data_IF_260607099365
#
_entry.id   IF_260607099365
#
_cell.length_a   1.000
_cell.length_b   1.000
_cell.length_c   1.000
_cell.angle_alpha   90.00
_cell.angle_beta   90.00
_cell.angle_gamma   90.00
#
_symmetry.space_group_name_H-M   'P 1'
#
loop_
_entity.id
_entity.type
_entity.pdbx_description
1 polymer ?
#
# COMPACT_ATOMS: atom_id res chain seq x y z
N UNK A 1 -6.05 -7.45 4.04
CA UNK A 1 -5.12 -6.26 2.89
C UNK A 1 -5.00 -5.15 2.76
N UNK A 2 -6.05 -4.43 2.40
CA UNK A 2 -6.28 -2.71 1.98
C UNK A 2 -5.40 -1.75 2.70
N UNK A 3 -5.68 -2.20 4.27
CA UNK A 3 -5.49 -1.37 5.43
C UNK A 3 -3.61 -1.08 5.59
N UNK A 4 -3.17 -2.27 4.86
CA UNK A 4 -1.35 -2.30 5.04
C UNK A 4 -0.61 -1.81 3.65
N UNK A 5 -1.24 -2.10 2.71
CA UNK A 5 -0.84 -1.77 1.28
C UNK A 5 -1.38 0.37 1.30
N UNK A 6 -2.38 0.75 1.91
CA UNK A 6 -2.63 2.39 2.07
C UNK A 6 -1.52 2.70 2.53
N UNK A 7 -1.41 2.04 4.09
CA UNK A 7 -0.04 2.82 4.87
C UNK A 7 0.91 3.07 4.34
N UNK A 8 1.81 1.59 3.93
CA UNK A 8 2.54 1.76 3.33
C UNK A 8 3.15 2.72 1.85
N UNK A 9 1.95 3.14 1.39
CA UNK A 9 2.10 4.21 0.52
C UNK A 9 1.64 5.79 0.88
N UNK A 10 1.07 5.67 2.21
CA UNK A 10 1.22 6.80 2.94
C UNK A 10 2.55 7.29 3.79
N UNK A 11 3.05 6.50 3.84
CA UNK A 11 4.23 5.98 4.70
C UNK A 11 5.89 6.77 3.72
N UNK A 12 5.47 7.11 2.67
CA UNK A 12 6.31 7.29 1.76
C UNK A 12 6.34 9.25 1.66
N UNK A 13 7.10 10.05 2.31
CA UNK A 13 7.65 11.33 2.65
C UNK A 13 7.01 12.31 1.47
N UNK A 14 7.13 11.94 0.33
CA UNK A 14 6.78 12.49 -1.29
C UNK A 14 4.84 12.35 -1.60
N UNK A 15 4.71 11.84 -0.62
CA UNK A 15 3.12 11.21 -0.93
C UNK A 15 2.43 12.12 0.17
N UNK A 16 1.26 12.63 -0.37
CA UNK A 16 0.59 13.71 0.67
C UNK A 16 -0.73 13.16 1.03
N UNK A 17 -1.29 12.20 0.14
CA UNK A 17 -2.85 11.49 0.27
C UNK A 17 -2.67 10.59 -0.88
N UNK A 18 -3.88 9.75 -0.72
CA UNK A 18 -4.38 8.50 -1.39
C UNK A 18 -5.80 8.88 -1.61
N UNK A 19 -6.11 8.52 -2.74
CA UNK A 19 -7.64 8.18 -3.14
C UNK A 19 -7.94 6.90 -3.50
N UNK A 20 -8.04 5.99 -2.39
CA UNK A 20 -8.74 4.54 -2.54
C UNK A 20 -10.48 4.53 -2.92
N UNK A 21 -10.41 3.32 -4.23
CA UNK A 21 -11.88 3.57 -4.74
C UNK A 21 -12.69 2.71 -3.55
N UNK A 22 -13.96 2.79 -3.88
CA UNK A 22 -14.99 1.80 -2.93
C UNK A 22 -16.07 1.75 -3.70
N UNK A 23 -16.46 0.78 -3.35
CA UNK A 23 -18.13 -0.25 -3.44
C UNK A 23 -18.88 -0.38 -2.78
N UNK A 24 -18.56 -0.16 -1.55
CA UNK A 24 -19.77 -0.30 -0.63
C UNK A 24 -18.88 0.50 1.26
N UNK A 25 -19.60 0.59 2.02
CA UNK A 25 -19.00 1.11 3.18
C UNK A 25 -17.99 0.34 3.98
N UNK A 26 -18.19 -1.11 3.93
CA UNK A 26 -17.21 -2.19 4.58
C UNK A 26 -15.96 -1.33 3.95
N UNK A 27 -15.69 -1.59 2.42
CA UNK A 27 -14.42 -0.78 1.82
C UNK A 27 -14.38 0.79 2.68
N UNK A 28 -14.88 1.70 2.93
CA UNK A 28 -14.38 2.98 3.10
C UNK A 28 -13.55 2.60 4.63
N UNK A 29 -14.29 1.97 5.49
CA UNK A 29 -14.21 1.45 6.54
C UNK A 29 -12.93 0.87 6.98
N UNK A 30 -12.56 -0.20 5.96
CA UNK A 30 -11.53 -0.76 6.05
C UNK A 30 -10.16 0.19 5.31
N UNK A 31 -10.57 1.04 4.55
CA UNK A 31 -9.31 2.43 4.20
C UNK A 31 -9.12 3.05 5.15
N UNK A 32 -10.22 3.47 5.62
CA UNK A 32 -9.80 4.82 6.95
C UNK A 32 -8.96 3.89 7.86
N UNK A 33 -9.60 2.44 8.40
CA UNK A 33 -8.69 2.05 9.51
C UNK A 33 -7.15 1.87 8.69
N UNK A 34 -6.76 2.00 7.50
CA UNK A 34 -5.32 2.40 7.56
C UNK A 34 -4.42 3.35 8.09
N UNK A 35 -4.90 3.91 8.61
CA UNK A 35 -4.46 4.93 9.97
C UNK A 35 -3.77 4.49 11.18
N UNK A 36 -4.56 3.51 11.74
CA UNK A 36 -3.73 3.12 12.84
C UNK A 36 -3.18 1.81 12.28
N UNK A 37 -2.88 1.26 11.22
CA UNK A 37 -1.33 0.95 11.13
C UNK A 37 -0.29 1.09 11.64
N UNK A 38 0.47 0.59 12.00
CA UNK A 38 1.63 0.61 12.55
C UNK A 38 2.65 0.77 11.20
N UNK A 39 4.04 1.80 11.13
CA UNK A 39 4.65 1.89 10.60
C UNK A 39 5.59 0.66 10.36
N UNK A 40 5.94 0.26 8.86
CA UNK A 40 6.64 -0.76 8.68
C UNK A 40 8.36 -0.79 9.17
N UNK A 41 8.63 -2.09 9.62
CA UNK A 41 9.92 -1.77 10.07
C UNK A 41 11.02 -1.90 8.95
N UNK A 42 12.06 -1.95 8.83
CA UNK A 42 13.15 -1.98 7.76
C UNK A 42 13.16 -3.37 7.05
N UNK A 43 13.50 -4.33 7.80
CA UNK A 43 13.18 -5.68 7.02
C UNK A 43 11.92 -6.20 6.57
N UNK A 44 10.65 -5.42 7.33
CA UNK A 44 9.11 -5.77 6.36
C UNK A 44 9.38 -4.70 5.13
N UNK A 45 9.81 -3.45 4.79
CA UNK A 45 10.42 -2.92 3.66
C UNK A 45 11.42 -3.51 2.33
N UNK A 46 12.21 -3.93 3.01
CA UNK A 46 12.83 -4.95 2.45
C UNK A 46 12.43 -5.95 1.47
N UNK A 47 11.49 -6.84 2.39
CA UNK A 47 11.35 -7.74 2.24
C UNK A 47 9.64 -7.42 0.68
N UNK A 48 9.10 -6.66 1.17
CA UNK A 48 8.34 -5.92 0.54
C UNK A 48 8.99 -5.06 -1.20
N UNK A 49 10.38 -4.99 -1.12
CA UNK A 49 11.13 -4.43 -1.93
C UNK A 49 11.24 -5.65 -3.06
N UNK A 50 11.75 -6.84 -2.19
CA UNK A 50 12.43 -7.99 -3.00
C UNK A 50 11.14 -8.88 -3.76
N UNK A 51 9.97 -8.78 -3.08
CA UNK A 51 8.42 -9.10 -3.61
C UNK A 51 8.22 -8.20 -4.61
N UNK A 52 7.85 -7.46 -4.67
CA UNK A 52 7.74 -6.26 -5.91
C UNK A 52 8.94 -6.98 -7.02
N UNK A 53 9.94 -6.63 -6.89
CA UNK A 53 11.01 -7.23 -7.73
C UNK A 53 11.23 -7.88 -8.69
N UNK A 54 10.86 -9.33 -7.50
CA UNK A 54 10.60 -10.56 -8.18
C UNK A 54 9.49 -11.54 -8.66
N UNK A 55 8.47 -10.79 -7.83
CA UNK A 55 6.87 -11.38 -8.32
C UNK A 55 5.88 -10.01 -8.92
N UNK A 56 5.82 -9.12 -8.79
CA UNK A 56 5.21 -8.49 -8.89
C UNK A 56 5.57 -7.31 -10.23
N UNK A 57 6.83 -6.85 -10.76
CA UNK A 57 7.67 -6.43 -11.77
C UNK A 57 7.35 -6.34 -13.49
N UNK A 58 7.16 -7.49 -13.14
CA UNK A 58 6.64 -8.22 -14.82
C UNK A 58 5.48 -8.15 -15.03
N UNK A 59 4.40 -8.26 -14.17
CA UNK A 59 3.07 -8.03 -14.64
C UNK A 59 2.52 -6.77 -14.16
N UNK A 60 3.48 -5.84 -14.20
CA UNK A 60 2.75 -4.09 -14.41
C UNK A 60 2.91 -4.03 -15.78
N UNK A 61 1.32 -4.19 -16.06
CA UNK A 61 1.27 -2.88 -17.89
C UNK A 61 1.23 -1.61 -17.58
N UNK A 62 2.01 -1.29 -18.68
CA UNK A 62 1.85 0.43 -18.39
C UNK A 62 3.07 0.54 -19.88
N UNK A 63 3.15 1.81 -19.78
CA UNK A 63 4.50 2.52 -20.53
C UNK A 63 5.21 2.97 -19.39
N UNK A 64 5.74 1.94 -18.29
CA UNK A 64 6.55 1.87 -17.44
C UNK A 64 7.99 1.01 -17.17
#
# INVERSE_FOLDING_TARGET
MTRAALKWILSHDAISSVIPGFKNVKQIEDNLAAVNVPEFSEPELTKLASFYKNEVHDHIRGPY
#
